data_IF_760155747821
#
_entry.id   IF_760155747821
#
_cell.length_a   1.000
_cell.length_b   1.000
_cell.length_c   1.000
_cell.angle_alpha   90.00
_cell.angle_beta   90.00
_cell.angle_gamma   90.00
#
_symmetry.space_group_name_H-M   'P 1'
#
loop_
_entity.id
_entity.type
_entity.pdbx_description
1 polymer ?
#
# COMPACT_ATOMS: atom_id res chain seq x y z
N UNK A 1 21.98 8.40 -7.58
CA UNK A 1 21.21 7.81 -6.78
C UNK A 1 21.42 8.10 -5.37
N UNK A 2 19.90 8.77 -4.96
CA UNK A 2 19.96 8.84 -3.58
C UNK A 2 19.75 7.53 -2.71
N UNK A 3 21.14 7.84 -1.72
CA UNK A 3 21.44 7.04 -0.75
C UNK A 3 20.27 6.29 0.21
N UNK A 4 20.10 5.06 0.89
CA UNK A 4 19.15 4.22 1.94
C UNK A 4 19.40 5.66 3.09
N UNK A 5 17.99 6.05 3.53
CA UNK A 5 17.51 6.94 4.44
C UNK A 5 18.43 6.26 5.75
N UNK A 6 18.81 5.44 6.08
CA UNK A 6 18.48 4.88 7.18
C UNK A 6 19.71 3.01 6.81
N UNK A 7 20.34 2.33 7.60
CA UNK A 7 21.04 1.21 7.38
C UNK A 7 19.50 -0.09 7.08
N UNK A 8 18.57 -0.04 7.97
CA UNK A 8 17.30 -0.98 8.40
C UNK A 8 16.38 -0.79 7.11
N UNK A 9 16.35 0.70 6.10
CA UNK A 9 15.74 0.97 4.55
C UNK A 9 16.89 0.42 3.41
N UNK A 10 17.78 -0.11 3.70
CA UNK A 10 18.72 -0.29 2.78
C UNK A 10 18.80 -1.54 2.11
N UNK A 11 18.22 -1.63 0.52
CA UNK A 11 17.54 -2.81 -0.41
C UNK A 11 19.27 -3.53 -0.19
N UNK A 12 19.69 -4.75 -0.14
CA UNK A 12 20.57 -5.36 0.02
C UNK A 12 20.69 -6.43 -0.93
N UNK A 13 19.80 -7.11 -0.92
CA UNK A 13 19.67 -8.11 -1.95
C UNK A 13 19.38 -7.63 -3.35
N UNK A 14 20.02 -7.18 -4.39
CA UNK A 14 19.59 -6.59 -5.79
C UNK A 14 19.59 -5.71 -5.60
N UNK A 15 20.57 -4.86 -5.11
CA UNK A 15 20.80 -3.38 -4.45
C UNK A 15 20.73 -2.31 -5.88
N UNK A 16 20.29 -2.63 -7.14
CA UNK A 16 20.59 -2.24 -8.35
C UNK A 16 18.50 -1.59 -8.41
N UNK A 17 18.13 -2.66 -7.82
CA UNK A 17 16.72 -2.33 -7.56
C UNK A 17 16.09 -1.56 -6.88
N UNK A 18 16.80 -0.97 -5.56
CA UNK A 18 16.38 0.30 -4.46
C UNK A 18 16.31 1.31 -5.34
N UNK A 19 15.44 2.03 -4.29
CA UNK A 19 15.18 3.35 -5.08
C UNK A 19 14.46 4.28 -3.66
N UNK A 20 15.17 4.87 -3.23
CA UNK A 20 14.83 5.77 -2.18
C UNK A 20 14.60 7.52 -2.23
N UNK A 21 14.91 8.11 -3.59
CA UNK A 21 13.95 8.62 -4.02
C UNK A 21 12.06 8.73 -3.64
N UNK A 22 11.63 9.96 -2.40
CA UNK A 22 10.41 10.00 -2.03
C UNK A 22 9.44 10.47 -3.05
N UNK A 23 10.00 10.74 -4.36
CA UNK A 23 8.36 10.68 -5.02
C UNK A 23 8.38 9.69 -5.55
N UNK A 24 9.16 8.62 -5.68
CA UNK A 24 9.24 6.97 -6.54
C UNK A 24 8.44 6.08 -5.00
N UNK A 25 8.77 6.77 -3.96
CA UNK A 25 8.04 5.71 -2.90
C UNK A 25 6.46 6.87 -2.89
N UNK A 26 6.28 7.72 -3.07
CA UNK A 26 5.12 8.26 -2.62
C UNK A 26 3.79 7.83 -3.60
N UNK A 27 4.56 7.51 -5.27
CA UNK A 27 3.87 7.16 -6.36
C UNK A 27 3.11 5.60 -6.49
N UNK A 28 4.26 4.94 -5.20
CA UNK A 28 3.67 3.53 -4.94
C UNK A 28 2.77 3.27 -4.21
N UNK A 29 3.08 4.23 -3.06
CA UNK A 29 2.17 4.11 -2.25
C UNK A 29 0.99 4.87 -2.37
N UNK A 30 1.02 5.82 -3.29
CA UNK A 30 -0.21 6.37 -3.80
C UNK A 30 -1.39 5.30 -5.01
N UNK A 31 -0.61 4.46 -5.26
CA UNK A 31 -1.39 3.31 -6.18
C UNK A 31 -1.70 2.28 -5.75
N UNK A 32 -1.23 1.34 -4.39
CA UNK A 32 -1.25 0.58 -4.13
C UNK A 32 -2.61 1.08 -2.98
N UNK A 33 -3.72 -0.10 -3.50
CA UNK A 33 -4.70 -0.16 -2.37
C UNK A 33 -4.71 -0.35 -0.55
N UNK A 34 -4.09 -1.65 -0.81
CA UNK A 34 -3.46 -2.01 0.52
C UNK A 34 -2.24 -2.23 0.98
N UNK A 35 -1.79 -1.80 2.08
CA UNK A 35 -0.67 -2.07 2.80
C UNK A 35 -0.94 -3.13 3.80
N UNK A 36 0.37 -3.76 4.59
CA UNK A 36 0.70 -5.00 5.61
C UNK A 36 1.40 -4.09 6.63
N UNK A 37 0.36 -3.90 7.42
CA UNK A 37 1.00 -3.41 8.77
C UNK A 37 1.94 -4.33 9.97
N UNK A 38 2.93 -4.53 9.84
CA UNK A 38 4.17 -5.44 11.04
C UNK A 38 4.37 -4.76 12.06
N UNK A 39 4.11 -5.78 13.14
CA UNK A 39 4.46 -5.21 14.80
C UNK A 39 5.19 -6.43 15.15
N UNK A 40 5.83 -6.37 16.03
CA UNK A 40 6.21 -7.45 17.05
C UNK A 40 5.70 -7.08 18.35
N UNK A 41 4.87 -8.17 19.28
CA UNK A 41 4.40 -8.34 20.43
C UNK A 41 5.61 -7.88 21.71
N UNK A 42 5.06 -7.53 22.71
CA UNK A 42 5.89 -7.59 24.18
C UNK A 42 6.55 -9.03 24.24
N UNK A 43 5.42 -9.78 23.88
CA UNK A 43 5.92 -11.43 24.07
C UNK A 43 6.81 -12.17 23.34
N UNK A 44 7.07 -10.99 22.25
CA UNK A 44 8.10 -11.21 20.81
C UNK A 44 7.36 -12.21 19.84
N UNK A 45 5.78 -12.12 19.86
CA UNK A 45 5.34 -12.80 18.80
C UNK A 45 5.11 -11.62 17.43
N UNK A 46 5.06 -12.18 16.59
CA UNK A 46 5.27 -11.11 14.61
C UNK A 46 3.66 -11.10 14.76
N UNK A 47 3.43 -10.20 14.68
CA UNK A 47 1.86 -9.79 13.90
C UNK A 47 2.09 -8.84 12.67
N UNK A 48 0.97 -9.34 11.50
CA UNK A 48 0.89 -8.28 10.42
C UNK A 48 -0.73 -8.68 10.00
N UNK A 49 -1.19 -7.49 9.55
CA UNK A 49 -2.62 -7.33 9.14
C UNK A 49 -2.69 -6.56 7.62
N UNK A 50 -3.33 -6.87 6.96
CA UNK A 50 -3.85 -5.67 5.82
C UNK A 50 -4.70 -4.46 6.28
N UNK A 51 -4.47 -3.49 5.63
CA UNK A 51 -5.39 -2.27 6.18
C UNK A 51 -5.43 -1.48 4.65
N UNK A 52 -6.13 -0.58 4.77
CA UNK A 52 -5.96 0.67 3.77
C UNK A 52 -5.19 1.78 4.52
N UNK A 53 -4.43 2.62 3.75
CA UNK A 53 -3.70 3.55 4.26
C UNK A 53 -4.16 4.65 2.87
N UNK A 54 -3.86 6.07 3.41
CA UNK A 54 -3.69 6.87 2.99
C UNK A 54 -2.60 7.94 2.86
N UNK A 55 -1.68 8.62 2.10
CA UNK A 55 -0.38 9.42 2.29
C UNK A 55 -0.89 11.09 1.98
N UNK A 56 -0.78 11.16 3.27
CA UNK A 56 -0.94 13.19 3.33
C UNK A 56 1.18 13.78 3.23
N UNK A 57 1.38 14.41 2.38
CA UNK A 57 3.06 15.01 2.20
C UNK A 57 4.00 13.79 2.40
N UNK A 58 4.63 13.95 3.61
CA UNK A 58 5.55 12.80 3.87
C UNK A 58 5.25 11.67 5.00
N UNK A 59 4.17 11.75 5.25
CA UNK A 59 2.99 10.88 6.67
C UNK A 59 2.04 10.23 5.48
N UNK A 60 2.09 8.51 5.94
CA UNK A 60 1.26 7.81 5.83
C UNK A 60 0.32 7.50 7.31
N UNK A 61 -0.76 7.81 6.69
CA UNK A 61 -2.01 7.08 7.62
C UNK A 61 -2.58 5.69 7.42
N UNK A 62 -2.89 5.01 8.79
CA UNK A 62 -3.83 3.60 8.76
C UNK A 62 -4.82 4.35 10.22
N UNK A 63 -6.05 3.34 9.69
CA UNK A 63 -6.73 3.44 10.77
C UNK A 63 -7.25 1.85 11.45
N UNK A 64 -7.64 1.72 12.01
CA UNK A 64 -8.19 0.74 13.13
C UNK A 64 -9.46 0.83 14.29
N UNK A 65 -9.87 -0.18 14.70
CA UNK A 65 -10.81 -0.04 16.19
C UNK A 65 -9.74 0.77 17.32
N UNK A 66 -10.22 1.52 17.98
CA UNK A 66 -9.66 1.57 19.53
C UNK A 66 -9.96 0.27 20.77
N UNK A 67 -10.54 -0.94 20.00
CA UNK A 67 -10.15 -2.06 21.09
C UNK A 67 -8.87 -3.04 20.32
N UNK A 68 -8.26 -2.75 19.56
CA UNK A 68 -7.40 -3.37 18.25
C UNK A 68 -6.46 -4.21 19.22
N UNK A 69 -5.69 -5.07 18.75
CA UNK A 69 -4.11 -5.28 19.97
C UNK A 69 -3.15 -4.35 18.99
N UNK A 70 -3.38 -4.10 17.75
CA UNK A 70 -2.30 -3.38 17.38
C UNK A 70 -2.14 -1.61 17.60
N UNK A 71 -3.51 -0.72 18.29
CA UNK A 71 -3.42 0.52 19.22
C UNK A 71 -3.12 0.11 20.56
N UNK A 72 -3.39 -1.04 21.38
CA UNK A 72 -2.32 -1.42 22.14
C UNK A 72 -1.04 -1.58 21.85
N UNK A 73 -0.82 -2.21 21.38
CA UNK A 73 0.66 -2.49 20.85
C UNK A 73 1.31 -1.19 20.34
N UNK A 74 0.78 -0.15 19.73
CA UNK A 74 1.41 1.34 19.47
C UNK A 74 1.42 2.24 20.78
N UNK A 75 0.25 2.09 21.55
CA UNK A 75 0.63 2.49 22.69
C UNK A 75 1.31 2.09 23.91
N UNK A 76 1.90 1.04 23.39
CA UNK A 76 2.91 0.35 24.31
C UNK A 76 4.16 0.52 24.02
N UNK A 77 4.36 1.02 22.63
CA UNK A 77 5.57 1.79 22.09
C UNK A 77 6.06 0.86 20.73
N UNK A 78 5.53 -0.07 20.34
CA UNK A 78 6.22 -1.08 19.53
C UNK A 78 6.11 0.23 18.10
N UNK A 79 6.88 -0.15 17.36
CA UNK A 79 7.64 0.22 15.91
C UNK A 79 7.19 -0.89 15.16
N UNK A 80 6.77 -0.04 13.91
CA UNK A 80 5.57 -1.08 12.67
C UNK A 80 6.98 -1.09 11.39
N UNK A 81 6.27 -2.34 11.01
CA UNK A 81 6.82 -2.06 9.00
C UNK A 81 6.02 -1.86 8.45
N UNK A 82 5.72 -1.41 7.39
CA UNK A 82 4.50 -1.43 6.78
C UNK A 82 5.11 -1.37 5.11
N UNK A 83 4.66 -2.04 4.74
CA UNK A 83 4.90 -2.64 2.93
C UNK A 83 3.42 -2.68 2.44
N UNK A 84 3.89 -2.39 1.22
CA UNK A 84 3.17 -2.27 -0.26
C UNK A 84 3.38 -2.61 -1.43
N UNK A 85 2.56 -3.41 -2.02
CA UNK A 85 3.04 -4.65 -3.09
C UNK A 85 2.49 -4.29 -4.16
N UNK A 86 2.59 -3.88 -5.24
CA UNK A 86 2.29 -4.20 -7.10
C UNK A 86 2.93 -4.92 -7.99
N UNK A 87 1.35 -5.71 -8.69
CA UNK A 87 2.10 -6.76 -9.31
C UNK A 87 2.34 -6.59 -10.98
N UNK A 88 3.43 -5.84 -11.51
CA UNK A 88 3.35 -5.38 -12.49
C UNK A 88 3.28 -6.92 -13.66
N UNK A 89 3.38 -7.69 -13.43
CA UNK A 89 3.64 -9.25 -14.16
C UNK A 89 4.68 -10.10 -13.78
N UNK A 90 4.23 -11.52 -14.41
CA UNK A 90 4.82 -12.94 -13.91
C UNK A 90 6.01 -12.60 -15.27
N UNK A 91 7.46 -13.24 -14.95
CA UNK A 91 8.27 -12.89 -15.63
C UNK A 91 9.09 -14.72 -15.69
N UNK A 92 8.67 -15.22 -16.67
CA UNK A 92 8.67 -16.84 -17.04
C UNK A 92 10.36 -16.90 -17.92
N UNK A 93 10.96 -17.43 -16.99
CA UNK A 93 12.22 -17.80 -18.43
C UNK A 93 12.23 -19.10 -18.78
N UNK A 94 13.51 -19.53 -19.34
CA UNK A 94 13.61 -20.82 -19.76
C UNK A 94 14.03 -21.66 -18.98
N UNK A 95 14.32 -21.42 -17.88
CA UNK A 95 14.81 -22.39 -16.51
C UNK A 95 13.91 -21.78 -15.15
N UNK A 96 13.49 -23.41 -14.59
CA UNK A 96 12.57 -22.39 -13.83
C UNK A 96 13.31 -21.66 -12.43
N UNK A 97 14.52 -22.07 -12.14
CA UNK A 97 15.07 -21.29 -11.46
C UNK A 97 14.98 -19.56 -11.63
N UNK A 98 15.18 -19.03 -13.02
CA UNK A 98 15.16 -18.12 -13.73
C UNK A 98 13.96 -16.90 -13.62
N UNK A 99 12.50 -17.70 -13.20
CA UNK A 99 11.31 -17.32 -13.12
C UNK A 99 11.38 -16.24 -12.18
N UNK A 100 10.51 -14.84 -12.08
CA UNK A 100 10.40 -13.73 -11.57
C UNK A 100 9.25 -13.28 -11.28
N UNK A 101 9.01 -12.00 -11.02
CA UNK A 101 8.07 -11.34 -11.20
C UNK A 101 8.65 -9.76 -11.30
N UNK A 102 7.66 -8.98 -12.39
CA UNK A 102 8.35 -7.40 -12.29
C UNK A 102 7.27 -7.13 -10.83
N UNK A 103 7.61 -6.24 -10.22
CA UNK A 103 6.64 -5.25 -9.38
C UNK A 103 6.97 -4.38 -9.23
N UNK A 104 6.49 -3.48 -8.09
CA UNK A 104 7.07 -2.21 -7.21
C UNK A 104 6.49 -2.69 -5.98
N UNK A 105 7.35 -1.81 -4.83
CA UNK A 105 7.32 -2.49 -3.58
C UNK A 105 7.57 -1.42 -2.93
N UNK A 106 7.09 -1.37 -1.75
CA UNK A 106 7.85 0.21 -0.52
C UNK A 106 7.63 -0.63 0.55
N UNK A 107 8.42 -0.39 1.73
CA UNK A 107 9.02 -0.82 2.67
C UNK A 107 8.90 0.61 3.76
N UNK A 108 8.09 0.45 4.33
CA UNK A 108 8.18 1.69 5.69
C UNK A 108 8.56 1.60 6.71
N UNK A 109 9.47 1.76 7.67
CA UNK A 109 9.91 1.24 9.06
C UNK A 109 9.64 2.68 9.93
N UNK A 110 8.84 2.68 10.97
CA UNK A 110 8.64 3.77 11.62
C UNK A 110 8.00 3.10 13.28
N UNK A 111 7.74 4.49 14.39
CA UNK A 111 7.42 4.78 15.50
C UNK A 111 5.65 5.30 15.20
N UNK A 112 4.76 4.75 15.08
CA UNK A 112 3.48 5.13 14.87
C UNK A 112 3.06 6.21 16.19
N UNK A 113 2.74 7.56 15.35
CA UNK A 113 2.07 8.28 16.49
C UNK A 113 0.33 8.11 16.43
N UNK A 114 -0.03 8.21 17.80
CA UNK A 114 -1.44 8.18 17.36
C UNK A 114 -2.07 9.38 17.01
N UNK A 115 -2.96 9.85 15.82
CA UNK A 115 -3.44 11.08 15.77
C UNK A 115 -4.49 11.79 16.84
N UNK A 116 -4.52 12.44 17.56
CA UNK A 116 -5.47 13.09 18.40
C UNK A 116 -6.14 14.46 18.29
N UNK A 117 -5.47 14.67 17.39
CA UNK A 117 -5.58 16.21 17.19
C UNK A 117 -7.29 15.91 15.76
N UNK A 118 -7.80 16.84 16.43
CA UNK A 118 -9.25 17.17 15.23
C UNK A 118 -9.15 16.80 13.82
N UNK A 119 -8.76 18.52 13.72
CA UNK A 119 -8.46 18.22 12.53
C UNK A 119 -8.21 17.56 11.66
N UNK A 120 -6.59 17.19 12.13
CA UNK A 120 -5.99 16.19 11.97
C UNK A 120 -6.77 14.96 10.99
N UNK A 121 -7.50 14.00 12.59
CA UNK A 121 -7.99 12.78 12.33
C UNK A 121 -9.61 13.15 11.28
N UNK A 122 -10.05 14.41 10.99
CA UNK A 122 -10.52 14.65 9.72
C UNK A 122 -10.21 14.82 8.56
N UNK A 123 -8.74 14.99 8.29
CA UNK A 123 -8.17 15.42 6.99
C UNK A 123 -7.91 13.76 6.52
N UNK A 124 -7.26 12.96 7.74
CA UNK A 124 -7.14 11.90 7.67
C UNK A 124 -7.95 10.15 7.04
N UNK A 125 -9.24 10.60 8.08
CA UNK A 125 -10.28 10.37 7.33
C UNK A 125 -10.77 10.35 5.85
N UNK A 126 -10.86 11.70 5.55
CA UNK A 126 -11.12 11.92 4.35
C UNK A 126 -10.32 11.50 3.34
N UNK A 127 -8.39 11.67 3.58
CA UNK A 127 -7.37 10.94 2.65
C UNK A 127 -7.66 9.19 2.60
N UNK A 128 -8.36 8.82 3.79
CA UNK A 128 -8.52 7.37 3.69
C UNK A 128 -10.01 7.09 2.58
N UNK A 129 -10.61 7.97 2.54
CA UNK A 129 -12.13 7.53 1.64
C UNK A 129 -11.37 8.07 0.35
N UNK A 130 -10.55 9.02 0.24
CA UNK A 130 -10.53 9.95 -1.00
C UNK A 130 -9.54 9.02 -1.99
N UNK A 131 -8.41 8.15 -1.11
CA UNK A 131 -7.28 7.00 -1.51
C UNK A 131 -8.07 5.74 -2.04
N UNK A 132 -9.05 5.27 -1.81
CA UNK A 132 -10.05 4.25 -1.90
C UNK A 132 -11.36 4.43 -2.84
N UNK A 133 -11.14 5.68 -2.88
CA UNK A 133 -12.40 6.37 -4.01
C UNK A 133 -12.30 7.62 -3.92
N UNK A 134 -11.76 8.32 -5.08
CA UNK A 134 -11.43 9.54 -5.74
C UNK A 134 -12.72 10.07 -6.12
N UNK A 135 -13.17 11.21 -5.42
CA UNK A 135 -14.67 11.97 -5.18
C UNK A 135 -15.28 11.28 -4.55
N UNK A 136 -15.29 10.38 -3.59
CA UNK A 136 -16.50 9.78 -2.87
C UNK A 136 -17.26 10.58 -1.49
N UNK A 137 -16.15 11.34 -1.08
CA UNK A 137 -16.10 12.28 0.46
C UNK A 137 -17.27 13.54 -0.17
N UNK A 138 -17.79 13.60 -1.48
CA UNK A 138 -18.47 15.01 -1.92
C UNK A 138 -19.59 14.42 -1.68
N UNK A 139 -20.39 12.63 -1.58
CA UNK A 139 -21.45 12.26 -1.45
C UNK A 139 -21.59 11.56 0.14
N UNK A 140 -20.59 10.59 -0.01
CA UNK A 140 -20.49 10.33 1.16
C UNK A 140 -20.37 11.31 2.70
N UNK A 141 -21.21 11.08 3.89
CA UNK A 141 -21.47 11.92 4.87
C UNK A 141 -19.51 11.74 5.96
N UNK A 142 -19.21 12.69 6.57
CA UNK A 142 -17.89 12.49 7.32
C UNK A 142 -18.54 11.55 8.74
N UNK A 143 -17.56 10.86 9.03
CA UNK A 143 -17.39 10.55 10.70
C UNK A 143 -18.47 11.31 11.79
N UNK A 144 -19.14 10.77 12.25
CA UNK A 144 -20.16 11.61 13.95
C UNK A 144 -19.05 11.31 14.71
N UNK A 145 -19.55 12.04 16.04
CA UNK A 145 -18.84 12.06 17.11
C UNK A 145 -18.72 10.14 17.73
N UNK A 146 -19.29 9.78 17.59
CA UNK A 146 -19.31 8.37 17.68
C UNK A 146 -18.49 7.37 17.36
N UNK A 147 -18.59 7.78 15.96
CA UNK A 147 -17.95 6.96 14.78
C UNK A 147 -16.53 7.45 14.86
N UNK A 148 -16.20 8.18 15.30
CA UNK A 148 -14.77 8.57 15.72
C UNK A 148 -14.21 8.36 16.87
N UNK A 149 -14.69 8.54 17.58
CA UNK A 149 -14.24 7.62 19.36
C UNK A 149 -14.09 6.35 19.26
N UNK A 150 -14.61 5.46 18.46
CA UNK A 150 -14.20 4.01 18.13
C UNK A 150 -13.24 3.90 17.04
N UNK A 151 -12.84 4.79 16.69
CA UNK A 151 -11.81 5.03 15.73
C UNK A 151 -10.72 5.25 16.18
N UNK A 152 -9.00 4.98 15.74
CA UNK A 152 -7.92 5.32 15.73
C UNK A 152 -7.34 5.24 14.62
N UNK A 153 -6.99 6.61 14.77
CA UNK A 153 -5.68 6.97 13.13
C UNK A 153 -4.51 6.72 13.96
N UNK A 154 -3.20 5.97 13.09
CA UNK A 154 -1.92 6.54 13.13
C UNK A 154 -1.37 7.18 12.01
N UNK A 155 -0.49 7.89 12.25
CA UNK A 155 0.54 8.65 11.63
C UNK A 155 1.86 8.03 11.72
N UNK A 156 2.55 7.58 10.42
CA UNK A 156 4.06 6.99 10.34
C UNK A 156 4.23 7.66 9.29
N UNK A 157 6.08 8.48 9.68
CA UNK A 157 6.69 9.27 8.63
C UNK A 157 6.94 8.67 7.53
N UNK A 158 7.52 9.14 6.34
CA UNK A 158 8.53 8.00 5.54
C UNK A 158 9.69 8.62 5.11
N UNK A 159 9.88 8.89 6.56
CA UNK A 159 11.68 9.39 6.90
C UNK A 159 12.83 7.95 6.81
N UNK A 160 12.02 6.43 6.82
CA UNK A 160 12.89 5.02 7.09
C UNK A 160 11.78 4.64 5.81
N UNK A 161 11.79 4.82 4.31
CA UNK A 161 10.87 4.59 3.43
C UNK A 161 12.17 3.74 2.96
N UNK A 162 11.94 2.94 1.66
CA UNK A 162 12.66 2.75 0.76
C UNK A 162 11.37 1.66 -0.37
N UNK A 163 11.68 2.04 -1.84
CA UNK A 163 11.34 0.95 -2.62
C UNK A 163 12.08 0.33 -3.09
N UNK A 164 11.56 -0.75 -3.46
CA UNK A 164 12.07 -1.83 -4.77
C UNK A 164 11.48 -2.18 -5.47
N UNK A 165 11.67 -2.00 -6.99
CA UNK A 165 11.58 -2.18 -8.64
C UNK A 165 12.05 -3.14 -9.05
N UNK A 166 11.68 -4.03 -10.11
CA UNK A 166 12.02 -4.67 -10.47
C UNK A 166 11.09 -4.85 -12.32
N UNK A 167 11.57 -4.52 -13.07
CA UNK A 167 10.94 -4.68 -14.61
C UNK A 167 11.71 -5.38 -15.40
N UNK A 168 11.16 -5.51 -16.76
CA UNK A 168 11.67 -6.31 -18.07
C UNK A 168 11.51 -7.36 -18.17
N UNK A 169 12.36 -7.73 -19.16
CA UNK A 169 12.23 -9.59 -19.50
C UNK A 169 12.76 -10.23 -19.11
N UNK A 170 12.82 -11.82 -18.65
CA UNK A 170 13.46 -12.71 -18.06
C UNK A 170 15.07 -12.50 -18.46
N UNK A 171 15.94 -12.69 -17.46
CA UNK A 171 17.48 -12.72 -17.81
C UNK A 171 18.07 -14.08 -17.74
N UNK A 172 18.10 -14.89 -18.75
CA UNK A 172 18.18 -16.24 -18.74
C UNK A 172 19.82 -16.08 -18.71
N UNK A 173 20.29 -17.49 -18.43
CA UNK A 173 21.67 -17.37 -18.72
C UNK A 173 22.33 -17.85 -20.77
N UNK A 174 23.34 -18.00 -21.13
CA UNK A 174 23.68 -17.67 -22.59
C UNK A 174 23.36 -19.26 -22.64
N UNK A 175 23.90 -20.46 -21.87
CA UNK A 175 23.33 -21.78 -22.39
C UNK A 175 21.78 -21.95 -22.39
N UNK A 176 20.97 -21.22 -21.80
CA UNK A 176 19.60 -21.52 -22.03
C UNK A 176 18.63 -20.37 -22.94
N UNK A 177 19.31 -20.04 -23.69
CA UNK A 177 18.73 -18.93 -24.82
C UNK A 177 19.04 -20.30 -26.12
N UNK A 178 19.28 -20.97 -25.91
CA UNK A 178 18.83 -22.08 -27.67
C UNK A 178 18.33 -23.08 -26.74
N UNK A 179 17.43 -23.07 -25.98
CA UNK A 179 16.23 -23.81 -25.77
C UNK A 179 14.56 -23.93 -26.08
N UNK A 180 14.03 -24.47 -27.07
CA UNK A 180 12.77 -24.72 -27.56
C UNK A 180 11.69 -24.35 -26.15
N UNK A 181 11.89 -23.29 -25.38
CA UNK A 181 10.75 -22.54 -24.56
C UNK A 181 10.43 -21.39 -24.71
N UNK A 182 9.72 -21.01 -25.10
CA UNK A 182 8.97 -19.62 -24.37
C UNK A 182 9.18 -19.20 -23.68
N UNK A 183 9.73 -17.83 -23.46
CA UNK A 183 10.02 -17.10 -22.46
C UNK A 183 9.54 -15.63 -22.67
N UNK A 184 9.44 -14.82 -21.53
CA UNK A 184 8.58 -13.36 -21.72
C UNK A 184 7.83 -13.04 -20.39
N UNK A 185 7.09 -12.00 -20.62
CA UNK A 185 6.07 -11.45 -19.44
C UNK A 185 5.03 -11.54 -19.85
N UNK A 186 4.07 -12.02 -18.62
CA UNK A 186 2.94 -12.02 -18.74
C UNK A 186 2.30 -10.45 -17.44
N UNK A 187 1.97 -9.74 -18.45
CA UNK A 187 1.54 -8.62 -17.75
C UNK A 187 0.06 -9.09 -17.05
N UNK A 188 0.45 -8.07 -15.30
CA UNK A 188 -0.78 -8.33 -14.77
C UNK A 188 -1.25 -6.92 -14.26
N UNK A 189 -2.65 -6.31 -14.29
CA UNK A 189 -3.14 -5.38 -13.41
C UNK A 189 -4.21 -5.67 -13.17
N UNK A 190 -4.35 -4.81 -12.01
CA UNK A 190 -5.96 -4.56 -11.39
C UNK A 190 -6.70 -3.82 -11.75
N UNK A 191 -7.79 -4.55 -12.11
CA UNK A 191 -9.22 -3.58 -12.88
C UNK A 191 -10.01 -3.61 -12.57
N UNK A 192 -10.97 -2.62 -12.12
CA UNK A 192 -12.30 -2.52 -11.18
C UNK A 192 -13.44 -3.11 -12.32
N UNK A 193 -14.17 -4.03 -11.76
CA UNK A 193 -15.20 -4.11 -12.64
C UNK A 193 -16.13 -3.52 -12.57
N UNK A 194 -17.38 -4.13 -13.00
CA UNK A 194 -18.93 -3.55 -13.00
C UNK A 194 -19.71 -2.85 -11.87
N UNK A 195 -19.98 -1.75 -11.48
CA UNK A 195 -20.21 -1.68 -10.00
C UNK A 195 -21.71 -2.26 -9.89
N UNK A 196 -22.26 -2.68 -8.40
CA UNK A 196 -23.17 -3.22 -8.42
C UNK A 196 -23.67 -2.92 -7.16
N UNK A 197 -25.20 -1.66 -6.98
CA UNK A 197 -25.59 -1.28 -6.27
C UNK A 197 -25.93 -2.56 -4.96
N UNK A 198 -26.29 -1.58 -3.63
CA UNK A 198 -26.67 -2.21 -2.39
C UNK A 198 -27.77 -2.74 -2.77
N UNK A 199 -28.19 -3.99 -2.20
CA UNK A 199 -29.56 -4.40 -2.48
C UNK A 199 -30.62 -3.55 -1.43
N UNK A 200 -30.43 -2.67 -0.60
CA UNK A 200 -30.83 -1.98 0.26
C UNK A 200 -30.96 -0.38 -0.66
N UNK A 201 -30.27 0.04 -1.82
CA UNK A 201 -30.95 0.89 -2.33
C UNK A 201 -32.19 1.25 -2.79
N UNK A 202 -32.21 2.92 -2.00
CA UNK A 202 -33.42 2.83 -2.63
C UNK A 202 -33.70 3.37 -3.95
N UNK A 203 -34.91 3.39 -4.45
CA UNK A 203 -35.30 4.05 -5.55
C UNK A 203 -34.50 5.21 -6.51
N UNK A 204 -34.54 5.10 -7.44
CA UNK A 204 -34.17 6.70 -7.88
C UNK A 204 -32.33 6.90 -7.77
N UNK A 205 -31.43 6.54 -6.68
CA UNK A 205 -30.60 6.60 -6.75
C UNK A 205 -29.47 6.49 -7.43
N UNK A 206 -29.28 7.53 -8.68
CA UNK A 206 -28.15 6.82 -9.52
C UNK A 206 -26.60 6.91 -9.21
N UNK A 207 -26.02 5.87 -9.63
CA UNK A 207 -24.78 5.65 -9.67
C UNK A 207 -23.92 7.08 -10.13
N UNK A 208 -22.79 7.70 -9.75
CA UNK A 208 -22.33 9.09 -9.84
C UNK A 208 -21.49 8.38 -10.70
N UNK A 209 -20.27 9.36 -11.64
CA UNK A 209 -19.91 9.23 -12.36
C UNK A 209 -18.41 8.59 -11.81
N UNK A 210 -18.08 9.33 -11.21
CA UNK A 210 -16.43 8.19 -10.17
C UNK A 210 -16.50 7.16 -9.60
N UNK A 211 -18.03 6.48 -9.92
CA UNK A 211 -18.10 5.02 -9.69
C UNK A 211 -18.25 4.20 -10.93
N UNK A 212 -19.16 4.76 -11.93
CA UNK A 212 -19.28 4.26 -13.26
C UNK A 212 -17.71 4.59 -14.02
N UNK A 213 -17.33 5.45 -13.58
CA UNK A 213 -15.78 5.72 -14.86
C UNK A 213 -14.43 5.35 -13.54
N UNK A 214 -14.77 4.32 -12.62
CA UNK A 214 -13.87 4.27 -11.36
C UNK A 214 -12.01 3.74 -11.90
N UNK A 215 -11.35 4.00 -12.00
CA UNK A 215 -10.25 3.49 -12.16
C UNK A 215 -9.25 3.44 -11.42
N UNK A 216 -8.21 2.38 -11.63
CA UNK A 216 -6.91 2.25 -10.77
C UNK A 216 -5.76 3.28 -11.15
N UNK A 217 -5.09 4.16 -10.14
CA UNK A 217 -3.89 4.59 -11.16
C UNK A 217 -3.37 3.34 -11.91
N UNK A 218 -2.16 3.19 -12.56
CA UNK A 218 -1.81 2.21 -13.46
C UNK A 218 -2.78 1.10 -14.11
N UNK A 219 -3.71 1.05 -13.86
CA UNK A 219 -5.08 0.00 -14.37
C UNK A 219 -5.50 0.37 -15.52
#
# INVERSE_FOLDING_TARGET
>A
MAEAPTERARVRRHPERGIYDPAAVAAILDEALVCHMAWVTPEGEPRVIPTIHARIGDTLYVHGSQASRTLRAIRAGAKVCIEATIIDGLVLARSTPKHSMNYRSVVVFGAPREVTDRAEMDEAQRALAEHVVPGRTADARMPNEVELKETAIFAVTLDEASAKVRTGPPLDPDEDLALDVWAGVIPIRTVAGKPQPAPDLRPGIVSPAYVEDYRRPGG
#
